data_IF_881966370502
#
_entry.id   IF_881966370502
#
_cell.length_a   1.000
_cell.length_b   1.000
_cell.length_c   1.000
_cell.angle_alpha   90.00
_cell.angle_beta   90.00
_cell.angle_gamma   90.00
#
_symmetry.space_group_name_H-M   'P 1'
#
loop_
_entity.id
_entity.type
_entity.pdbx_description
1 polymer ?
#
# COMPACT_ATOMS: atom_id res chain seq x y z
N UNK A 1 49.04 14.98 12.28
CA UNK A 1 47.56 16.26 12.05
C UNK A 1 46.97 15.20 11.16
N UNK A 2 47.46 14.32 10.19
CA UNK A 2 46.73 13.66 9.45
C UNK A 2 45.79 12.79 9.86
N UNK A 3 46.76 11.69 10.72
CA UNK A 3 46.05 10.41 11.49
C UNK A 3 45.11 10.66 12.24
N UNK A 4 45.02 12.10 12.55
CA UNK A 4 43.64 11.97 13.71
C UNK A 4 42.59 12.15 13.09
N UNK A 5 42.31 12.65 11.83
CA UNK A 5 41.04 13.09 10.94
C UNK A 5 40.93 11.64 10.40
N UNK A 6 40.94 10.64 10.20
CA UNK A 6 41.11 9.45 9.52
C UNK A 6 39.99 8.75 10.47
N UNK A 7 40.70 8.66 11.69
CA UNK A 7 40.29 7.96 12.90
C UNK A 7 38.75 8.78 13.53
N UNK A 8 38.52 9.50 13.48
CA UNK A 8 37.45 10.59 13.16
C UNK A 8 36.06 10.22 12.64
N UNK A 9 36.64 10.24 10.72
CA UNK A 9 35.71 9.67 9.78
C UNK A 9 35.28 7.98 10.45
N UNK A 10 36.11 7.22 10.23
CA UNK A 10 35.79 5.94 10.58
C UNK A 10 34.77 5.94 12.03
N UNK A 11 34.88 6.76 12.79
CA UNK A 11 33.91 6.88 14.48
C UNK A 11 32.76 7.30 13.49
N UNK A 12 32.62 8.51 12.73
CA UNK A 12 31.27 8.85 12.55
C UNK A 12 30.79 8.10 11.78
N UNK A 13 31.32 7.22 10.92
CA UNK A 13 31.01 6.50 9.44
C UNK A 13 29.70 5.41 10.43
N UNK A 14 30.82 4.31 11.80
CA UNK A 14 30.27 3.26 12.38
C UNK A 14 29.16 4.55 13.34
N UNK A 15 29.02 5.25 13.60
CA UNK A 15 28.44 5.98 14.45
C UNK A 15 26.69 6.67 13.93
N UNK A 16 26.56 6.39 12.49
CA UNK A 16 26.03 6.53 11.36
C UNK A 16 25.14 5.37 11.23
N UNK A 17 26.02 3.97 10.56
CA UNK A 17 25.51 2.85 10.41
C UNK A 17 24.96 2.47 11.75
N UNK A 18 25.67 2.47 12.98
CA UNK A 18 25.27 2.24 14.49
C UNK A 18 23.65 3.31 15.06
N UNK A 19 23.76 4.19 14.37
CA UNK A 19 22.43 4.78 14.31
C UNK A 19 21.35 4.49 13.54
N UNK A 20 21.87 3.95 12.17
CA UNK A 20 20.64 3.80 11.50
C UNK A 20 20.15 2.25 12.03
N UNK A 21 21.12 1.49 12.12
CA UNK A 21 20.89 -0.26 12.43
C UNK A 21 20.03 -0.36 14.28
N UNK A 22 20.34 0.96 15.06
CA UNK A 22 20.08 0.72 16.16
C UNK A 22 18.31 1.76 16.06
N UNK A 23 18.07 2.17 15.29
CA UNK A 23 16.52 3.40 15.46
C UNK A 23 15.47 2.17 14.30
N UNK A 24 16.10 0.81 14.42
CA UNK A 24 15.26 -0.31 13.65
C UNK A 24 14.78 -1.23 14.92
N UNK A 25 15.21 -1.25 16.18
CA UNK A 25 14.70 -2.45 16.89
C UNK A 25 14.16 -2.20 18.06
N UNK A 26 13.76 -0.68 18.67
CA UNK A 26 12.37 -0.89 19.27
C UNK A 26 11.37 0.05 19.20
N UNK A 27 10.45 -0.65 19.84
CA UNK A 27 8.89 -0.56 19.62
C UNK A 27 7.79 -1.15 18.43
N UNK A 28 8.13 -2.43 19.41
CA UNK A 28 6.77 -3.14 19.09
C UNK A 28 6.52 -3.65 20.57
N UNK A 29 5.91 -2.86 22.02
CA UNK A 29 5.01 -3.48 22.33
C UNK A 29 3.98 -2.70 23.02
N UNK A 30 2.91 -3.66 22.65
CA UNK A 30 1.42 -2.88 23.13
C UNK A 30 0.43 -2.00 22.07
N UNK A 31 -0.58 -2.75 21.49
CA UNK A 31 -2.15 -3.23 22.78
C UNK A 31 -3.21 -4.12 21.88
N UNK A 32 -3.05 -4.99 22.35
CA UNK A 32 -4.25 -6.04 22.17
C UNK A 32 -5.23 -6.07 21.41
N UNK A 33 -5.78 -6.31 20.36
CA UNK A 33 -7.32 -6.61 20.22
C UNK A 33 -7.28 -7.56 20.65
N UNK A 34 -8.58 -7.52 20.50
CA UNK A 34 -9.49 -9.13 21.38
C UNK A 34 -9.31 -10.63 20.22
N UNK A 35 -8.95 -10.29 19.27
CA UNK A 35 -8.28 -11.36 18.57
C UNK A 35 -7.72 -10.55 17.62
N UNK A 36 -6.32 -10.47 17.25
CA UNK A 36 -5.61 -9.70 16.11
C UNK A 36 -5.43 -10.63 14.96
N UNK A 37 -5.82 -12.02 14.97
CA UNK A 37 -5.53 -13.06 14.20
C UNK A 37 -7.01 -13.39 13.56
N UNK A 38 -7.84 -12.97 14.59
CA UNK A 38 -9.33 -13.61 13.81
C UNK A 38 -9.05 -13.39 11.73
N UNK A 39 -9.58 -14.30 11.17
CA UNK A 39 -9.75 -14.19 10.15
C UNK A 39 -11.43 -13.36 9.85
N UNK A 40 -11.12 -12.64 8.73
CA UNK A 40 -12.79 -12.53 8.59
C UNK A 40 -13.61 -13.46 8.16
N UNK A 41 -14.82 -13.74 8.92
CA UNK A 41 -15.69 -14.44 8.17
C UNK A 41 -16.31 -14.24 6.91
N UNK A 42 -16.06 -15.34 6.39
CA UNK A 42 -16.68 -15.76 4.70
C UNK A 42 -17.02 -16.82 4.33
N UNK A 43 -17.80 -17.57 5.01
CA UNK A 43 -18.87 -18.65 4.85
C UNK A 43 -20.00 -18.62 4.06
N UNK A 44 -20.38 -17.27 3.82
CA UNK A 44 -21.48 -17.05 2.75
C UNK A 44 -21.56 -15.72 2.26
N UNK A 45 -22.12 -15.34 1.95
CA UNK A 45 -22.38 -13.88 1.01
C UNK A 45 -22.95 -13.04 1.93
N UNK A 46 -23.85 -13.46 3.00
CA UNK A 46 -24.08 -12.59 3.95
C UNK A 46 -22.87 -11.91 4.71
N UNK A 47 -22.31 -13.09 5.19
CA UNK A 47 -21.36 -12.88 6.44
C UNK A 47 -20.19 -12.36 5.87
N UNK A 48 -19.62 -12.42 4.50
CA UNK A 48 -18.75 -11.76 4.11
C UNK A 48 -19.36 -10.20 3.44
N UNK A 49 -20.40 -9.93 3.31
CA UNK A 49 -20.91 -8.48 3.27
C UNK A 49 -20.68 -7.63 4.59
N UNK A 50 -20.94 -8.61 5.48
CA UNK A 50 -21.14 -7.95 6.80
C UNK A 50 -19.73 -7.46 7.66
N UNK A 51 -19.12 -8.51 6.76
CA UNK A 51 -17.52 -8.59 7.92
C UNK A 51 -16.59 -7.61 7.21
N UNK A 52 -16.74 -7.11 5.49
CA UNK A 52 -16.06 -6.58 4.81
C UNK A 52 -16.67 -5.20 5.48
N UNK A 53 -18.14 -4.65 5.24
CA UNK A 53 -18.75 -3.64 6.21
C UNK A 53 -18.03 -3.05 7.23
N UNK A 54 -18.28 -4.15 8.03
CA UNK A 54 -17.46 -3.92 9.47
C UNK A 54 -15.78 -3.43 9.69
N UNK A 55 -14.98 -4.60 8.85
CA UNK A 55 -13.96 -4.22 8.53
C UNK A 55 -12.93 -2.87 8.34
N UNK A 56 -14.36 -2.16 7.10
CA UNK A 56 -14.02 -0.93 6.53
C UNK A 56 -14.61 0.45 7.33
N UNK A 57 -15.42 0.05 7.60
CA UNK A 57 -16.28 0.94 8.79
C UNK A 57 -15.15 1.30 10.05
N UNK A 58 -14.72 0.19 10.81
CA UNK A 58 -13.84 0.56 11.87
C UNK A 58 -12.24 0.95 11.06
N UNK A 59 -12.19 0.64 10.18
CA UNK A 59 -10.77 1.24 9.91
C UNK A 59 -10.98 2.92 9.03
N UNK A 60 -12.31 2.98 8.63
CA UNK A 60 -12.77 4.49 8.76
C UNK A 60 -12.24 5.50 9.83
N UNK A 61 -12.97 4.87 10.62
CA UNK A 61 -13.54 5.82 11.84
C UNK A 61 -11.43 5.58 12.97
N UNK A 62 -10.64 4.73 12.84
CA UNK A 62 -9.15 5.15 13.05
C UNK A 62 -8.83 5.73 11.89
N UNK A 63 -9.12 5.91 10.81
CA UNK A 63 -8.37 6.49 9.49
C UNK A 63 -8.49 8.00 9.58
N UNK A 64 -9.83 8.80 9.38
CA UNK A 64 -10.25 9.98 9.72
C UNK A 64 -9.61 10.49 11.16
N UNK A 65 -9.85 9.95 12.48
CA UNK A 65 -9.19 10.42 14.02
C UNK A 65 -7.21 10.31 13.49
N UNK A 66 -7.09 9.69 13.62
CA UNK A 66 -5.57 9.27 13.46
C UNK A 66 -4.31 9.86 12.40
N UNK A 67 -4.95 9.51 11.18
CA UNK A 67 -4.29 9.53 9.75
C UNK A 67 -3.29 8.54 9.98
N UNK A 68 -2.09 8.30 8.88
CA UNK A 68 -1.37 7.56 9.10
C UNK A 68 0.19 8.24 9.91
N UNK A 69 0.41 7.44 10.78
CA UNK A 69 1.83 7.66 11.44
C UNK A 69 2.57 6.30 11.84
N UNK A 70 3.91 6.47 12.00
CA UNK A 70 4.59 5.35 12.26
C UNK A 70 4.05 4.09 13.27
N UNK A 71 3.41 4.27 14.37
CA UNK A 71 3.06 3.92 15.64
C UNK A 71 1.51 3.01 15.21
N UNK A 72 0.63 3.54 13.63
CA UNK A 72 -0.41 2.66 13.50
C UNK A 72 0.21 1.88 12.39
N UNK A 73 1.26 1.91 11.50
CA UNK A 73 1.56 1.38 10.53
C UNK A 73 1.27 -0.31 10.48
N UNK A 74 1.74 -1.03 11.31
CA UNK A 74 1.52 -2.06 11.77
C UNK A 74 0.28 -2.91 11.56
N UNK A 75 -1.08 -2.04 12.36
CA UNK A 75 -2.51 -2.33 12.42
C UNK A 75 -2.53 -1.99 11.00
N UNK A 76 -2.60 -0.87 10.65
CA UNK A 76 -3.10 -0.42 8.92
C UNK A 76 -2.65 -1.30 8.22
N UNK A 77 -1.29 -2.10 8.30
CA UNK A 77 -1.19 -2.86 7.54
C UNK A 77 -1.91 -4.26 7.57
N UNK A 78 -2.50 -4.43 8.88
CA UNK A 78 -2.93 -5.58 9.08
C UNK A 78 -4.40 -5.32 8.76
N UNK A 79 -5.45 -4.57 8.52
CA UNK A 79 -6.55 -3.86 8.28
C UNK A 79 -6.03 -3.94 6.40
N UNK A 80 -5.28 -4.06 5.94
CA UNK A 80 -5.06 -4.28 4.25
C UNK A 80 -4.90 -5.34 4.08
N UNK A 81 -4.00 -6.26 5.03
CA UNK A 81 -4.37 -7.80 4.87
C UNK A 81 -5.27 -8.37 5.14
N UNK A 82 -6.23 -7.92 5.75
CA UNK A 82 -7.40 -8.87 5.95
C UNK A 82 -8.50 -8.44 4.70
N UNK A 83 -8.81 -6.85 4.34
CA UNK A 83 -9.54 -6.11 3.38
C UNK A 83 -9.24 -6.96 1.64
N UNK A 84 -7.69 -7.40 2.22
CA UNK A 84 -7.41 -8.32 0.70
C UNK A 84 -8.10 -9.63 0.28
N UNK A 85 -8.54 -10.14 1.39
CA UNK A 85 -8.85 -11.53 1.86
C UNK A 85 -10.51 -11.53 1.22
N UNK A 86 -10.86 -10.14 1.22
CA UNK A 86 -12.32 -10.00 0.69
C UNK A 86 -12.31 -10.60 -0.98
N UNK A 87 -11.29 -10.32 -1.93
CA UNK A 87 -10.93 -10.09 -3.39
C UNK A 87 -10.33 -11.26 -3.56
N UNK A 88 -10.41 -11.50 -5.75
CA UNK A 88 -9.94 -12.33 -5.98
C UNK A 88 -8.73 -12.24 -6.46
N UNK A 89 -7.73 -11.55 -5.96
CA UNK A 89 -6.44 -10.85 -6.45
C UNK A 89 -5.55 -11.63 -7.31
N UNK A 90 -5.26 -12.86 -7.51
CA UNK A 90 -4.74 -13.60 -7.97
C UNK A 90 -3.90 -13.64 -9.04
N UNK A 91 -4.97 -13.04 -10.19
CA UNK A 91 -4.15 -12.37 -11.18
C UNK A 91 -3.26 -11.24 -11.72
N UNK A 92 -3.60 -10.39 -9.90
CA UNK A 92 -2.50 -9.43 -10.04
C UNK A 92 -1.34 -9.35 -9.73
N UNK A 93 -0.37 -9.14 -10.42
CA UNK A 93 1.01 -9.06 -9.96
C UNK A 93 1.48 -8.78 -8.56
N UNK A 94 2.03 -9.27 -7.74
CA UNK A 94 2.86 -9.38 -6.40
C UNK A 94 3.20 -7.82 -6.47
N UNK A 95 3.65 -7.47 -7.06
CA UNK A 95 4.58 -6.27 -6.61
C UNK A 95 3.50 -5.03 -6.97
N UNK A 96 2.27 -5.28 -7.39
CA UNK A 96 1.01 -3.78 -7.18
C UNK A 96 -0.09 -4.53 -6.75
N UNK A 97 -0.44 -5.41 -6.25
CA UNK A 97 -1.20 -6.64 -5.67
C UNK A 97 -1.67 -5.81 -4.87
N UNK A 98 -0.69 -5.24 -3.25
CA UNK A 98 -1.24 -4.34 -2.09
C UNK A 98 -1.95 -3.01 -2.72
N UNK A 99 -1.25 -2.72 -3.07
CA UNK A 99 -2.11 -1.03 -3.50
C UNK A 99 -3.17 -1.34 -4.50
N UNK A 100 -3.34 -2.24 -5.49
CA UNK A 100 -4.70 -2.49 -5.89
C UNK A 100 -6.02 -3.15 -5.51
N UNK A 101 -5.71 -4.01 -4.27
CA UNK A 101 -6.28 -4.74 -3.41
C UNK A 101 -7.02 -3.41 -2.58
N UNK A 102 -5.79 -2.34 -1.95
CA UNK A 102 -6.56 -1.58 -1.00
C UNK A 102 -7.34 -0.50 -1.93
N UNK A 103 -6.88 -0.25 -2.90
CA UNK A 103 -7.78 0.61 -3.83
C UNK A 103 -9.19 0.46 -4.25
N UNK A 104 -9.36 -1.20 -4.50
CA UNK A 104 -10.38 -1.73 -4.72
C UNK A 104 -11.57 -1.93 -3.28
N UNK A 105 -10.85 -2.26 -2.18
CA UNK A 105 -11.64 -2.40 -0.95
C UNK A 105 -12.28 -0.64 -0.62
N UNK A 106 -11.46 0.39 -1.32
CA UNK A 106 -12.15 1.88 -1.22
C UNK A 106 -12.98 1.89 -1.80
N UNK A 107 -13.12 1.67 -3.07
CA UNK A 107 -14.04 1.55 -3.87
C UNK A 107 -15.06 0.93 -3.80
N UNK A 108 -14.83 -0.33 -3.09
CA UNK A 108 -16.01 -1.01 -3.05
C UNK A 108 -16.98 -0.69 -1.61
N UNK A 109 -16.43 -0.49 -1.25
CA UNK A 109 -16.84 0.71 0.16
C UNK A 109 -17.55 1.47 0.64
N UNK A 110 -16.87 2.42 -0.86
CA UNK A 110 -17.97 3.68 -1.61
C UNK A 110 -19.08 3.25 -2.33
N UNK A 111 -18.73 2.15 -2.72
CA UNK A 111 -19.91 1.90 -3.94
C UNK A 111 -21.30 1.34 -2.73
N UNK A 112 -20.82 0.46 -1.86
CA UNK A 112 -21.88 -0.25 -0.55
C UNK A 112 -22.77 1.03 0.04
N UNK A 113 -21.72 1.79 0.07
CA UNK A 113 -22.27 3.06 0.92
C UNK A 113 -23.59 4.12 0.27
N UNK A 114 -23.27 4.15 -1.01
CA UNK A 114 -24.50 4.70 -1.46
C UNK A 114 -25.79 3.88 -2.10
N UNK A 115 -25.26 2.60 -2.45
CA UNK A 115 -26.01 1.35 -3.23
C UNK A 115 -27.42 0.93 -2.04
N UNK A 116 -28.39 0.33 -2.45
CA UNK A 116 -29.61 -0.11 -1.60
C UNK A 116 -29.23 -1.64 -1.67
N UNK A 117 -28.73 -2.01 -0.36
CA UNK A 117 -28.50 -3.62 -0.37
C UNK A 117 -30.16 -4.37 0.15
N UNK A 118 -30.10 -5.94 -0.70
CA UNK A 118 -31.25 -6.23 -0.06
C UNK A 118 -31.41 -6.27 2.00
N UNK A 119 -32.46 -6.46 1.84
CA UNK A 119 -32.96 -6.95 3.24
C UNK A 119 -31.36 -8.05 3.99
N UNK A 120 -31.17 -7.97 5.20
CA UNK A 120 -29.93 -8.98 5.25
C UNK A 120 -30.44 -10.74 5.86
N UNK A 121 -31.77 -10.69 5.87
CA UNK A 121 -32.18 -12.00 5.72
C UNK A 121 -32.45 -12.46 4.65
N UNK A 122 -32.41 -11.92 3.60
CA UNK A 122 -32.20 -12.18 2.35
C UNK A 122 -31.43 -12.27 1.36
N UNK A 123 -30.45 -11.61 2.17
CA UNK A 123 -28.66 -12.14 1.63
C UNK A 123 -28.81 -13.68 1.77
N UNK A 124 -27.88 -14.63 1.01
CA UNK A 124 -27.79 -16.14 1.17
C UNK A 124 -26.68 -16.48 2.46
N UNK A 125 -27.51 -16.96 3.79
CA UNK A 125 -26.22 -17.59 4.88
C UNK A 125 -26.03 -19.20 4.28
N UNK A 126 -25.48 -19.94 5.61
CA UNK A 126 -24.84 -20.94 5.14
C UNK A 126 -26.05 -21.71 5.26
N UNK A 127 -27.36 -21.45 5.78
CA UNK A 127 -28.39 -22.53 5.86
C UNK A 127 -28.86 -22.25 4.71
N UNK A 128 -29.29 -21.28 3.96
CA UNK A 128 -30.13 -21.15 2.92
C UNK A 128 -29.09 -21.83 1.48
N UNK A 129 -27.54 -21.65 1.52
CA UNK A 129 -27.10 -22.01 0.52
C UNK A 129 -27.62 -23.54 0.81
N UNK A 130 -27.20 -24.15 1.74
CA UNK A 130 -27.08 -25.81 2.34
C UNK A 130 -28.88 -26.06 2.03
N UNK A 131 -29.61 -25.52 1.93
CA UNK A 131 -31.49 -25.87 1.52
C UNK A 131 -31.43 -25.83 0.09
N UNK A 132 -30.23 -25.15 -0.90
CA UNK A 132 -30.57 -25.48 -2.52
C UNK A 132 -29.87 -26.45 -2.88
N UNK A 133 -30.82 -27.04 -3.85
CA UNK A 133 -30.10 -28.61 -4.69
C UNK A 133 -28.68 -27.80 -4.79
N UNK A 134 -27.93 -28.75 -4.75
CA UNK A 134 -26.47 -28.29 -4.84
C UNK A 134 -25.75 -27.40 -4.84
N UNK A 135 -26.01 -26.61 -3.82
CA UNK A 135 -25.99 -25.47 -3.10
C UNK A 135 -25.69 -24.28 -3.84
N UNK A 136 -25.15 -23.18 -3.30
CA UNK A 136 -24.80 -21.55 -4.41
C UNK A 136 -23.23 -21.62 -4.60
N UNK A 137 -22.58 -21.09 -5.97
CA UNK A 137 -21.48 -21.17 -5.22
C UNK A 137 -21.21 -19.77 -5.99
N UNK A 138 -22.52 -18.87 -6.35
CA UNK A 138 -22.15 -17.46 -7.07
C UNK A 138 -23.73 -16.74 -6.55
N UNK A 139 -23.23 -15.68 -6.27
CA UNK A 139 -25.14 -15.15 -5.45
C UNK A 139 -24.29 -13.00 -5.93
N UNK A 140 -24.78 -12.80 -6.99
CA UNK A 140 -24.95 -11.26 -7.23
C UNK A 140 -25.94 -10.32 -6.45
N UNK A 141 -25.12 -9.00 -6.02
CA UNK A 141 -26.14 -8.42 -5.58
C UNK A 141 -27.66 -7.54 -6.14
N UNK A 142 -28.71 -7.64 -5.87
CA UNK A 142 -29.78 -7.62 -6.91
C UNK A 142 -29.81 -6.31 -7.62
N UNK A 143 -29.92 -5.92 -8.62
CA UNK A 143 -29.94 -4.45 -9.60
C UNK A 143 -28.67 -4.44 -10.04
N UNK A 144 -27.57 -4.97 -9.47
CA UNK A 144 -26.05 -4.46 -9.78
C UNK A 144 -25.10 -6.09 -10.69
N UNK A 145 -24.18 -5.44 -11.18
CA UNK A 145 -23.38 -6.57 -11.52
C UNK A 145 -22.20 -7.30 -10.42
N UNK A 146 -21.89 -6.57 -9.23
CA UNK A 146 -21.62 -6.98 -8.11
C UNK A 146 -21.45 -8.39 -7.67
N UNK A 147 -20.74 -9.49 -7.69
CA UNK A 147 -20.60 -10.72 -7.60
C UNK A 147 -19.61 -11.17 -6.70
N UNK A 148 -20.35 -11.94 -5.88
CA UNK A 148 -19.60 -12.76 -4.82
C UNK A 148 -19.69 -14.17 -5.08
N UNK A 149 -18.61 -15.06 -5.20
CA UNK A 149 -18.33 -16.54 -6.05
C UNK A 149 -17.61 -17.31 -5.13
N UNK A 150 -18.04 -18.42 -4.77
CA UNK A 150 -17.27 -19.05 -3.69
C UNK A 150 -16.14 -19.66 -4.41
N UNK A 151 -15.02 -19.44 -3.36
CA UNK A 151 -13.47 -20.52 -4.24
C UNK A 151 -13.49 -21.75 -4.55
N UNK A 152 -12.81 -22.11 -5.39
CA UNK A 152 -12.81 -23.67 -5.35
C UNK A 152 -11.89 -24.43 -5.15
N UNK A 153 -10.43 -23.58 -5.30
CA UNK A 153 -9.33 -24.38 -5.17
C UNK A 153 -8.60 -23.41 -4.16
N UNK A 154 -7.51 -23.54 -3.73
CA UNK A 154 -6.74 -22.53 -3.00
C UNK A 154 -6.58 -22.70 -1.31
N UNK A 155 -5.65 -22.02 -0.84
CA UNK A 155 -5.21 -22.38 0.75
C UNK A 155 -6.83 -21.88 1.02
N UNK A 156 -7.32 -21.10 0.62
CA UNK A 156 -9.34 -20.13 1.11
C UNK A 156 -10.19 -20.70 -0.30
N UNK A 157 -10.10 -22.29 -0.39
CA UNK A 157 -11.16 -22.83 -1.30
C UNK A 157 -12.65 -23.07 -0.05
N UNK A 158 -13.72 -22.57 -0.21
CA UNK A 158 -14.48 -22.77 0.29
C UNK A 158 -15.10 -21.63 0.74
N UNK A 159 -14.34 -19.98 0.62
CA UNK A 159 -15.04 -18.80 1.10
C UNK A 159 -15.23 -18.04 -0.23
N UNK A 160 -15.96 -17.53 0.66
CA UNK A 160 -17.04 -16.23 -0.66
C UNK A 160 -16.33 -15.20 -0.81
N UNK A 161 -15.74 -14.66 -1.88
CA UNK A 161 -14.99 -12.87 -2.02
C UNK A 161 -16.26 -12.38 -3.14
N UNK A 162 -15.52 -11.32 -3.75
CA UNK A 162 -15.69 -10.72 -5.13
C UNK A 162 -15.43 -11.26 -5.91
N UNK A 163 -15.57 -11.58 -7.00
CA UNK A 163 -15.00 -12.02 -8.23
C UNK A 163 -14.46 -11.25 -8.95
N UNK A 164 -12.92 -11.56 -9.78
CA UNK A 164 -11.93 -10.63 -10.25
C UNK A 164 -12.48 -9.70 -11.06
N UNK A 165 -14.07 -9.64 -11.92
CA UNK A 165 -14.34 -8.45 -12.53
C UNK A 165 -15.22 -7.82 -12.00
N UNK A 166 -15.60 -7.77 -10.77
CA UNK A 166 -16.08 -7.06 -9.84
C UNK A 166 -15.05 -6.21 -9.07
N UNK A 167 -13.86 -6.87 -9.45
CA UNK A 167 -12.56 -6.21 -8.21
C UNK A 167 -11.96 -5.05 -9.65
N UNK A 168 -11.86 -5.81 -10.37
CA UNK A 168 -11.39 -5.05 -12.04
C UNK A 168 -12.27 -3.78 -12.13
N UNK A 169 -13.74 -3.88 -12.33
CA UNK A 169 -14.42 -2.99 -12.16
C UNK A 169 -15.08 -2.04 -11.28
N UNK A 170 -14.66 -1.94 -10.03
CA UNK A 170 -14.51 -1.24 -8.84
C UNK A 170 -14.44 0.04 -9.09
N UNK A 171 -13.32 0.88 -9.81
CA UNK A 171 -13.39 1.60 -9.72
C UNK A 171 -14.24 2.62 -10.70
N UNK A 172 -14.60 1.61 -11.87
CA UNK A 172 -15.82 2.09 -12.81
C UNK A 172 -17.81 1.75 -11.93
N UNK A 173 -17.28 0.99 -11.05
CA UNK A 173 -18.91 1.00 -10.10
C UNK A 173 -18.99 2.77 -8.89
N UNK A 174 -17.83 2.79 -8.81
CA UNK A 174 -17.67 4.01 -7.92
C UNK A 174 -17.65 5.27 -8.48
N UNK A 175 -17.41 5.39 -10.19
CA UNK A 175 -17.82 6.67 -10.88
C UNK A 175 -19.20 6.60 -11.17
N UNK A 176 -19.84 5.45 -11.40
CA UNK A 176 -21.35 5.54 -11.85
C UNK A 176 -22.28 5.84 -10.09
N UNK A 177 -21.83 5.62 -8.83
CA UNK A 177 -22.46 6.09 -8.06
C UNK A 177 -21.77 7.40 -7.50
N UNK A 178 -20.70 7.64 -7.40
CA UNK A 178 -20.03 8.66 -6.06
C UNK A 178 -21.03 9.77 -6.22
N UNK A 179 -21.55 10.15 -7.32
CA UNK A 179 -22.62 11.77 -7.32
C UNK A 179 -24.36 11.04 -6.27
N UNK A 180 -24.48 9.56 -5.82
CA UNK A 180 -25.73 9.56 -5.16
C UNK A 180 -25.05 9.74 -3.63
N UNK A 181 -26.16 9.98 -3.00
CA UNK A 181 -25.96 10.55 -1.19
C UNK A 181 -25.67 9.23 -0.69
N UNK A 182 -24.62 9.21 0.13
CA UNK A 182 -24.41 8.09 1.40
C UNK A 182 -25.61 7.90 2.01
N UNK A 183 -25.74 7.11 2.36
CA UNK A 183 -26.52 6.22 3.16
C UNK A 183 -26.60 6.89 4.93
N UNK A 184 -27.69 6.64 5.76
CA UNK A 184 -27.11 7.12 7.26
C UNK A 184 -26.47 6.34 7.30
N UNK A 185 -25.56 6.63 8.50
CA UNK A 185 -24.05 5.89 9.22
C UNK A 185 -22.80 5.57 8.58
N UNK A 186 -23.37 5.93 6.70
CA UNK A 186 -21.92 5.16 6.12
C UNK A 186 -20.84 6.39 6.37
N UNK A 187 -19.44 5.43 5.75
CA UNK A 187 -18.08 5.72 5.79
C UNK A 187 -17.78 7.25 5.20
N UNK A 188 -18.84 8.62 4.99
CA UNK A 188 -18.60 9.36 4.27
C UNK A 188 -17.48 10.02 3.59
N UNK A 189 -16.69 10.11 3.11
CA UNK A 189 -15.79 11.05 2.31
C UNK A 189 -14.56 9.84 2.19
N UNK A 190 -14.74 8.63 2.53
CA UNK A 190 -13.56 7.35 2.43
C UNK A 190 -12.39 7.74 1.24
N UNK A 191 -13.39 7.34 0.27
CA UNK A 191 -12.49 7.83 -1.36
C UNK A 191 -11.50 8.74 -0.89
N UNK A 192 -12.02 10.11 -0.54
CA UNK A 192 -11.78 11.58 -0.54
C UNK A 192 -10.48 11.37 0.57
N UNK A 193 -10.44 10.44 2.00
CA UNK A 193 -9.39 10.61 2.91
C UNK A 193 -8.60 9.47 2.30
N UNK A 194 -9.03 8.36 1.50
CA UNK A 194 -7.93 7.40 1.31
C UNK A 194 -6.54 8.05 0.31
N UNK A 195 -7.31 8.83 -0.52
CA UNK A 195 -6.29 9.60 -1.76
C UNK A 195 -5.93 10.92 -1.58
N UNK A 196 -6.56 11.44 -0.33
CA UNK A 196 -5.95 12.53 0.26
C UNK A 196 -4.25 12.13 1.25
N UNK A 197 -4.75 11.52 1.71
CA UNK A 197 -3.71 11.21 2.95
C UNK A 197 -2.67 10.56 2.25
N UNK A 198 -1.47 11.39 2.73
CA UNK A 198 0.20 10.50 2.33
C UNK A 198 0.67 9.60 3.22
N UNK A 199 1.80 9.03 2.84
CA UNK A 199 2.49 8.00 4.03
C UNK A 199 2.93 8.91 5.28
N UNK A 200 3.22 8.11 6.22
CA UNK A 200 3.73 8.52 7.61
C UNK A 200 4.73 9.44 7.65
N UNK A 201 5.38 9.89 6.45
CA UNK A 201 6.97 10.64 6.13
C UNK A 201 6.37 11.80 6.08
N UNK A 202 5.26 12.33 5.04
CA UNK A 202 4.76 13.08 4.56
C UNK A 202 3.66 13.74 5.65
N UNK A 203 4.03 14.81 6.23
CA UNK A 203 2.71 15.56 7.33
C UNK A 203 1.59 15.37 6.78
N UNK A 204 -0.06 15.72 6.63
CA UNK A 204 -1.44 15.23 6.73
C UNK A 204 -1.32 17.15 6.12
N UNK A 205 -0.91 17.77 7.36
CA UNK A 205 -1.14 18.95 7.34
C UNK A 205 -0.02 19.71 5.87
N UNK A 206 0.94 18.92 5.09
CA UNK A 206 1.34 19.68 4.63
C UNK A 206 0.79 19.53 3.06
N UNK A 207 -0.15 18.40 3.13
CA UNK A 207 -0.97 18.04 1.36
C UNK A 207 -1.92 18.80 1.71
N UNK A 208 -2.63 18.70 2.81
CA UNK A 208 -3.75 20.15 3.02
C UNK A 208 -3.26 21.51 3.27
N UNK A 209 -2.50 21.71 2.98
CA UNK A 209 -1.63 23.17 3.09
C UNK A 209 -2.02 23.49 1.38
N UNK A 210 -1.72 22.57 0.37
CA UNK A 210 -1.15 22.60 -1.14
C UNK A 210 -2.68 23.56 -1.31
N UNK A 211 -2.59 23.85 -2.96
CA UNK A 211 -3.55 24.95 -3.30
C UNK A 211 -4.51 23.32 -4.31
N UNK A 212 -5.82 23.96 -4.05
CA UNK A 212 -7.14 22.88 -4.68
C UNK A 212 -6.36 22.00 -5.62
N UNK A 213 -5.61 23.04 -6.90
CA UNK A 213 -5.38 22.59 -8.39
C UNK A 213 -3.95 21.31 -8.28
N UNK A 214 -3.15 21.18 -6.76
CA UNK A 214 -2.31 20.48 -6.71
C UNK A 214 -3.14 19.11 -5.98
N UNK A 215 -4.23 18.82 -5.70
CA UNK A 215 -5.29 17.61 -5.60
C UNK A 215 -5.93 17.21 -6.71
N UNK A 216 -5.77 17.90 -7.74
CA UNK A 216 -6.70 17.27 -8.89
C UNK A 216 -5.63 16.07 -9.48
N UNK A 217 -6.15 15.19 -10.11
CA UNK A 217 -5.74 13.81 -10.22
C UNK A 217 -5.91 13.62 -11.88
N UNK A 218 -4.81 13.93 -13.11
CA UNK A 218 -4.72 13.92 -14.09
C UNK A 218 -3.93 12.64 -14.19
N UNK A 219 -4.68 11.34 -14.50
CA UNK A 219 -4.10 10.33 -15.04
C UNK A 219 -4.18 9.24 -13.83
N UNK A 220 -5.03 9.53 -13.05
CA UNK A 220 -5.23 8.86 -11.35
C UNK A 220 -3.99 9.32 -10.22
N UNK A 221 -3.32 9.98 -10.84
CA UNK A 221 -2.30 10.48 -10.11
C UNK A 221 -2.34 12.00 -9.59
N UNK A 222 -2.68 12.50 -8.43
CA UNK A 222 -2.34 14.04 -8.00
C UNK A 222 -1.27 14.68 -8.01
N UNK A 223 -1.44 16.17 -8.81
CA UNK A 223 -0.37 16.49 -9.01
C UNK A 223 0.52 17.02 -8.29
N UNK A 224 0.42 16.89 -6.80
CA UNK A 224 1.35 16.81 -5.61
C UNK A 224 2.53 15.40 -5.94
N UNK A 225 1.69 14.73 -6.05
CA UNK A 225 2.57 12.96 -6.26
C UNK A 225 3.44 13.12 -7.50
N UNK A 226 2.83 13.65 -8.65
CA UNK A 226 3.98 14.06 -9.92
C UNK A 226 4.88 14.75 -9.69
N UNK A 227 5.04 16.10 -8.81
CA UNK A 227 6.06 16.47 -8.18
C UNK A 227 6.72 16.08 -6.93
N UNK A 228 6.64 14.84 -6.65
CA UNK A 228 6.83 14.05 -5.37
C UNK A 228 7.67 13.30 -6.26
N UNK A 229 7.40 12.17 -7.41
CA UNK A 229 8.07 11.51 -8.01
C UNK A 229 9.37 12.00 -8.66
N UNK A 230 8.66 13.77 -9.41
CA UNK A 230 9.70 14.24 -10.18
C UNK A 230 11.08 14.31 -9.45
N UNK A 231 10.75 15.02 -8.01
CA UNK A 231 11.66 15.44 -7.26
C UNK A 231 12.15 14.28 -6.22
N UNK A 232 11.65 13.16 -6.18
CA UNK A 232 12.41 11.78 -5.76
C UNK A 232 13.30 11.38 -7.12
N UNK A 233 13.09 11.08 -8.44
CA UNK A 233 14.16 10.71 -9.11
C UNK A 233 14.84 11.64 -9.30
N UNK A 234 14.98 13.07 -9.29
CA UNK A 234 15.90 13.88 -9.35
C UNK A 234 17.09 13.90 -8.09
N UNK A 235 16.88 13.64 -6.96
CA UNK A 235 17.35 13.04 -5.51
C UNK A 235 18.37 12.12 -5.83
N UNK A 236 17.14 11.22 -6.03
CA UNK A 236 18.34 9.76 -5.96
C UNK A 236 19.51 9.93 -7.56
N UNK A 237 18.81 10.47 -8.77
CA UNK A 237 20.19 10.35 -10.09
C UNK A 237 21.32 11.53 -9.22
N UNK A 238 21.44 12.79 -8.42
CA UNK A 238 22.40 13.35 -7.58
C UNK A 238 23.04 12.62 -6.73
N UNK A 239 21.99 11.45 -6.07
CA UNK A 239 23.06 10.50 -5.13
C UNK A 239 23.73 9.84 -5.76
N UNK A 240 23.31 8.64 -6.90
CA UNK A 240 23.85 8.40 -7.48
C UNK A 240 25.37 8.86 -7.66
N UNK A 241 25.13 9.99 -8.81
CA UNK A 241 26.56 10.52 -9.63
C UNK A 241 27.13 10.81 -8.37
N UNK A 242 26.73 11.30 -6.80
CA UNK A 242 27.72 11.72 -5.75
C UNK A 242 28.69 10.23 -5.65
N UNK A 243 27.93 8.99 -5.49
CA UNK A 243 28.27 7.61 -4.93
C UNK A 243 29.31 7.24 -5.92
N UNK A 244 28.93 7.84 -7.16
CA UNK A 244 30.11 7.04 -8.08
C UNK A 244 31.19 7.93 -8.16
N UNK A 245 31.23 9.65 -8.07
CA UNK A 245 31.82 9.95 -8.31
C UNK A 245 33.27 10.05 -6.71
N UNK A 246 32.46 9.64 -5.95
CA UNK A 246 33.55 9.49 -4.75
C UNK A 246 33.63 7.85 -4.92
N UNK A 247 32.99 6.93 -5.02
CA UNK A 247 33.99 6.15 -5.27
C UNK A 247 35.39 5.96 -6.74
N UNK A 248 35.16 6.42 -7.75
CA UNK A 248 35.98 6.86 -8.00
C UNK A 248 37.59 7.87 -7.54
N UNK A 249 37.28 8.82 -6.71
CA UNK A 249 38.09 9.57 -6.26
C UNK A 249 38.93 8.71 -5.07
N UNK A 250 37.90 7.66 -4.24
CA UNK A 250 38.78 7.16 -3.27
C UNK A 250 39.55 6.04 -3.53
N UNK A 251 39.01 5.10 -4.83
CA UNK A 251 39.05 3.74 -5.28
C UNK A 251 40.69 3.98 -6.20
N UNK A 252 40.83 5.34 -6.31
CA UNK A 252 42.73 5.76 -7.29
C UNK A 252 43.34 5.66 -5.58
N UNK A 253 42.71 5.53 -4.40
CA UNK A 253 43.65 5.52 -3.10
C UNK A 253 43.34 3.93 -2.71
N UNK A 254 44.57 3.28 -3.27
CA UNK A 254 44.91 1.72 -3.25
C UNK A 254 45.34 1.69 -1.68
N UNK A 255 45.49 2.29 -0.57
CA UNK A 255 45.86 2.56 0.72
C UNK A 255 45.18 2.71 1.99
N UNK A 256 44.93 1.40 2.54
CA UNK A 256 43.97 1.84 3.95
C UNK A 256 42.34 2.06 3.68
N UNK A 257 41.60 2.68 4.16
CA UNK A 257 40.19 2.95 3.92
C UNK A 257 39.39 2.89 2.59
N UNK A 258 40.08 2.94 1.37
CA UNK A 258 39.68 3.35 0.04
C UNK A 258 39.46 1.67 -0.12
N UNK A 259 39.92 0.67 0.52
CA UNK A 259 39.64 -0.73 -0.01
C UNK A 259 38.15 -0.97 0.33
N UNK A 260 37.65 -0.54 2.08
CA UNK A 260 36.49 -1.08 2.36
C UNK A 260 35.43 -0.10 2.06
N UNK A 261 35.69 1.61 1.46
CA UNK A 261 34.94 2.58 0.77
C UNK A 261 34.41 1.51 -0.56
N UNK A 262 35.17 1.27 -1.23
CA UNK A 262 34.94 0.59 -2.70
C UNK A 262 34.42 -0.65 -2.57
N UNK A 263 33.87 -1.38 -1.91
CA UNK A 263 33.17 -2.46 -1.42
C UNK A 263 31.64 -1.59 -0.90
N UNK A 264 31.77 -0.70 -0.45
CA UNK A 264 30.44 -0.26 0.03
C UNK A 264 30.10 0.76 -0.46
N UNK A 265 30.35 1.29 -1.69
CA UNK A 265 29.63 2.35 -2.24
C UNK A 265 28.92 1.30 -3.20
N UNK A 266 29.00 0.33 -4.25
CA UNK A 266 28.18 -0.58 -4.81
C UNK A 266 26.68 -0.86 -4.17
N UNK A 267 26.94 -1.16 -2.72
CA UNK A 267 26.09 -1.61 -1.86
C UNK A 267 25.19 -0.40 -1.84
N UNK A 268 24.94 0.75 -1.42
CA UNK A 268 24.76 1.73 -1.49
C UNK A 268 23.75 2.08 -3.23
N UNK A 269 25.17 2.04 -3.69
CA UNK A 269 24.46 2.20 -5.36
C UNK A 269 23.00 1.44 -5.69
N UNK A 270 22.97 0.15 -5.02
CA UNK A 270 21.88 -0.97 -4.93
C UNK A 270 20.90 -0.99 -4.47
N UNK A 271 21.10 -0.40 -3.33
CA UNK A 271 19.80 0.02 -2.04
C UNK A 271 19.30 1.55 -2.54
N UNK A 272 19.82 2.42 -2.95
CA UNK A 272 19.21 3.80 -3.30
C UNK A 272 18.12 3.85 -3.88
N UNK A 273 18.03 2.61 -5.58
CA UNK A 273 16.97 2.94 -6.54
C UNK A 273 15.40 2.17 -5.77
N UNK A 274 16.04 1.36 -5.17
CA UNK A 274 15.31 0.64 -3.94
C UNK A 274 14.51 1.32 -2.74
N UNK A 275 15.58 2.42 -2.22
CA UNK A 275 14.49 3.03 -1.27
C UNK A 275 13.53 4.28 -1.65
N UNK A 276 14.44 4.34 -3.20
CA UNK A 276 13.19 5.05 -4.23
C UNK A 276 11.95 4.70 -4.29
N UNK A 277 11.86 3.43 -4.65
CA UNK A 277 10.96 2.87 -5.22
C UNK A 277 10.24 2.52 -4.01
N UNK A 278 10.52 2.17 -2.66
CA UNK A 278 9.75 1.96 -1.43
C UNK A 278 9.29 3.42 -0.56
N UNK A 279 9.42 4.61 -1.20
CA UNK A 279 9.35 6.18 -0.50
C UNK A 279 8.13 6.25 -1.77
N UNK A 280 8.07 6.13 -3.25
CA UNK A 280 7.22 6.48 -4.03
C UNK A 280 6.24 5.53 -3.73
N UNK A 281 6.01 3.93 -3.45
CA UNK A 281 5.00 3.11 -3.02
C UNK A 281 4.34 3.35 -1.77
N UNK A 282 5.29 3.76 -0.60
CA UNK A 282 4.51 4.17 0.75
C UNK A 282 4.42 5.21 1.43
N UNK A 283 5.25 6.49 1.01
CA UNK A 283 4.86 7.33 0.90
C UNK A 283 4.03 8.17 -0.18
N UNK A 284 4.45 7.98 -1.04
CA UNK A 284 3.33 8.75 -2.22
C UNK A 284 2.31 8.19 -3.02
N UNK A 285 2.62 6.96 -2.49
CA UNK A 285 1.44 6.40 -2.98
C UNK A 285 0.98 6.37 -4.73
N UNK A 286 2.21 6.44 -5.18
CA UNK A 286 2.30 6.29 -7.01
C UNK A 286 1.72 4.59 -6.67
N UNK A 287 0.78 4.57 -7.95
CA UNK A 287 0.06 3.10 -7.80
C UNK A 287 -0.08 2.87 -9.92
N UNK A 288 -0.72 1.82 -9.82
CA UNK A 288 -0.83 1.73 -11.31
C UNK A 288 0.26 0.89 -12.24
N UNK A 289 0.21 1.31 -14.01
CA UNK A 289 1.16 0.88 -14.81
C UNK A 289 2.03 2.12 -14.67
N UNK A 290 1.77 3.55 -14.21
CA UNK A 290 3.17 3.98 -13.72
C UNK A 290 4.10 3.37 -12.64
N UNK A 291 3.68 3.45 -11.67
CA UNK A 291 4.72 2.32 -10.59
C UNK A 291 5.14 1.00 -11.29
N UNK A 292 3.86 0.43 -11.66
CA UNK A 292 5.34 -0.87 -12.20
C UNK A 292 6.23 -0.55 -13.48
N UNK A 293 6.26 0.19 -14.10
CA UNK A 293 7.14 0.60 -15.34
C UNK A 293 8.30 1.56 -14.25
N UNK A 294 7.96 2.42 -13.34
CA UNK A 294 8.98 2.88 -12.34
C UNK A 294 9.99 1.98 -11.41
N UNK A 295 9.07 0.78 -11.19
CA UNK A 295 9.55 -0.43 -10.21
C UNK A 295 10.64 -1.31 -11.46
N UNK A 296 10.23 -1.33 -12.51
CA UNK A 296 11.47 -2.12 -13.36
C UNK A 296 12.30 -1.39 -13.51
N UNK A 297 11.82 0.19 -14.49
CA UNK A 297 13.63 0.74 -14.23
C UNK A 297 14.70 0.86 -13.57
N UNK A 298 13.98 1.13 -12.23
CA UNK A 298 14.88 1.62 -10.99
C UNK A 298 15.59 -0.22 -10.67
N UNK A 299 14.89 -1.35 -10.91
CA UNK A 299 15.56 -2.04 -10.64
C UNK A 299 16.74 -2.62 -11.55
N UNK A 300 16.55 -2.27 -12.70
CA UNK A 300 17.31 -2.43 -14.16
C UNK A 300 18.85 -1.45 -13.63
N UNK A 301 18.44 -0.09 -12.99
CA UNK A 301 19.19 0.51 -12.54
C UNK A 301 20.09 0.44 -11.48
N UNK A 302 19.44 -0.65 -10.69
CA UNK A 302 19.81 -1.20 -9.35
C UNK A 302 21.00 -2.26 -9.53
N UNK A 303 20.23 -3.46 -10.52
CA UNK A 303 21.35 -3.94 -11.49
C UNK A 303 22.11 -3.75 -12.09
N UNK A 304 22.46 -2.65 -13.04
CA UNK A 304 23.03 -1.91 -13.61
C UNK A 304 24.51 -1.56 -12.79
N UNK A 305 24.03 -0.89 -11.73
CA UNK A 305 25.24 -0.45 -10.69
C UNK A 305 25.87 -2.16 -9.64
N UNK A 306 25.59 -3.21 -9.86
CA UNK A 306 25.88 -4.58 -9.69
C UNK A 306 27.36 -4.78 -10.71
N UNK A 307 27.11 -4.45 -11.85
CA UNK A 307 27.84 -5.22 -12.98
C UNK A 307 29.36 -3.47 -12.97
N UNK A 308 28.87 -2.53 -12.50
CA UNK A 308 29.76 -1.42 -12.92
C UNK A 308 30.97 -1.47 -11.95
#
# INVERSE_FOLDING_TARGET
>A
MRTQAIKSIGRITLIIVAAVLGLHSMYALAQSEQHPLAPPELSSPRDTLRSFMTLMDNAYQRWKTEGRTYANRAERGAITRLAHQFFDLNDIAPSVRNNVGRETAVFMKEVLDRIELPPWEEIPDEAMIAAKPGGLNRWTIPHTEITLVRLKEGLHEGNWVFNSETDERAPEFYEHVKQMPYKPGASEGLYQLFVSEPGWMIPRSLIGALPGWMQLRPGGQAVWQWCALVLTLLVTAVLMVLIFRLAGYWSRTRRGAGYYLAMVFPVFAMILPQTATDFLSDQVFITGKLFAALDFALDLVSLGALVA
#
